data_IF_493599760091
#
_entry.id   IF_493599760091
#
_cell.length_a   1.000
_cell.length_b   1.000
_cell.length_c   1.000
_cell.angle_alpha   90.00
_cell.angle_beta   90.00
_cell.angle_gamma   90.00
#
_symmetry.space_group_name_H-M   'P 1'
#
loop_
_entity.id
_entity.type
_entity.pdbx_description
1 polymer ?
#
# COMPACT_ATOMS: atom_id res chain seq x y z
N UNK A 1 56.15 16.33 47.79
CA UNK A 1 55.08 17.32 48.47
C UNK A 1 53.87 17.07 48.09
N UNK A 2 52.75 16.47 47.61
CA UNK A 2 51.48 17.01 47.07
C UNK A 2 50.86 17.76 47.88
N UNK A 3 51.00 18.84 47.44
CA UNK A 3 50.10 20.41 47.95
C UNK A 3 48.38 19.91 47.18
N UNK A 4 47.55 18.95 48.06
CA UNK A 4 46.39 18.95 47.26
C UNK A 4 45.35 20.06 47.68
N UNK A 5 45.75 21.21 46.68
CA UNK A 5 44.99 22.32 46.40
C UNK A 5 43.20 22.05 46.70
N UNK A 6 42.93 22.26 47.92
CA UNK A 6 41.80 21.99 47.30
C UNK A 6 40.78 23.20 46.58
N UNK A 7 40.34 23.09 45.68
CA UNK A 7 39.87 24.09 44.71
C UNK A 7 38.67 24.78 45.55
N UNK A 8 39.18 26.05 45.19
CA UNK A 8 38.15 27.30 45.39
C UNK A 8 36.95 26.86 45.32
N UNK A 9 35.74 27.71 46.24
CA UNK A 9 34.41 27.32 45.55
C UNK A 9 34.12 27.90 43.97
N UNK A 10 34.47 28.92 43.86
CA UNK A 10 34.59 29.32 42.35
C UNK A 10 35.05 28.43 40.94
N UNK A 11 35.96 27.65 41.52
CA UNK A 11 36.40 26.75 40.57
C UNK A 11 35.68 25.25 40.80
N UNK A 12 35.24 24.83 41.54
CA UNK A 12 34.56 24.03 41.76
C UNK A 12 32.69 24.32 41.12
N UNK A 13 32.17 25.32 41.16
CA UNK A 13 31.19 26.27 40.02
C UNK A 13 31.01 26.12 38.79
N UNK A 14 33.03 26.01 38.47
CA UNK A 14 33.18 26.20 37.08
C UNK A 14 33.22 24.58 36.55
N UNK A 15 33.68 23.72 37.13
CA UNK A 15 33.86 22.66 36.81
C UNK A 15 32.22 21.87 36.85
N UNK A 16 31.24 22.07 38.00
CA UNK A 16 29.97 21.74 37.61
C UNK A 16 29.14 22.57 36.60
N UNK A 17 29.43 23.74 36.23
CA UNK A 17 28.86 23.65 35.08
C UNK A 17 29.22 23.20 33.59
N UNK A 18 30.73 23.10 33.64
CA UNK A 18 31.08 22.64 32.29
C UNK A 18 31.13 20.97 32.27
N UNK A 19 30.62 20.15 33.14
CA UNK A 19 30.03 18.92 33.74
C UNK A 19 28.62 19.05 32.34
N UNK A 20 27.82 19.54 33.55
CA UNK A 20 26.40 20.18 32.91
C UNK A 20 26.09 20.32 31.58
N UNK A 21 27.15 20.89 30.96
CA UNK A 21 27.51 21.52 29.64
C UNK A 21 27.45 20.28 28.74
N UNK A 22 28.75 19.28 28.94
CA UNK A 22 28.82 18.61 28.31
C UNK A 22 28.01 17.12 28.29
N UNK A 23 26.91 16.87 29.72
CA UNK A 23 26.13 16.37 29.55
C UNK A 23 25.14 16.44 29.20
N UNK A 24 24.51 17.68 29.14
CA UNK A 24 23.76 18.20 28.04
C UNK A 24 23.94 18.31 26.41
N UNK A 25 25.10 18.20 26.27
CA UNK A 25 25.62 18.24 24.93
C UNK A 25 25.54 16.66 24.22
N UNK A 26 25.77 15.64 25.47
CA UNK A 26 25.87 14.41 25.60
C UNK A 26 24.59 13.66 25.18
N UNK A 27 23.12 14.35 25.63
CA UNK A 27 22.03 14.18 25.10
C UNK A 27 21.02 14.23 24.37
N UNK A 28 21.67 15.87 24.42
CA UNK A 28 21.22 15.78 22.55
C UNK A 28 21.95 15.22 21.78
N UNK A 29 23.13 14.96 21.48
CA UNK A 29 23.49 13.92 20.73
C UNK A 29 22.92 12.30 20.81
N UNK A 30 22.78 12.13 21.60
CA UNK A 30 22.12 10.73 21.58
C UNK A 30 20.89 10.80 21.50
N UNK A 31 19.59 12.00 21.13
CA UNK A 31 18.57 12.15 21.03
C UNK A 31 19.10 12.08 19.37
N UNK A 32 19.50 13.12 19.05
CA UNK A 32 20.07 12.56 17.18
C UNK A 32 20.09 11.84 16.44
N UNK A 33 20.68 11.03 17.49
CA UNK A 33 21.43 9.52 16.60
C UNK A 33 19.85 8.49 16.46
N UNK A 34 19.31 8.97 17.55
CA UNK A 34 17.97 8.42 18.09
C UNK A 34 16.94 8.29 16.82
N UNK A 35 17.21 9.70 16.48
CA UNK A 35 16.00 10.24 15.48
C UNK A 35 16.64 10.26 14.57
N UNK A 36 17.89 9.75 14.01
CA UNK A 36 18.55 9.21 12.70
C UNK A 36 17.65 7.94 12.30
N UNK A 37 17.74 6.95 13.48
CA UNK A 37 17.34 5.68 13.47
C UNK A 37 16.28 5.07 12.97
N UNK A 38 15.46 6.06 14.26
CA UNK A 38 13.94 6.00 14.61
C UNK A 38 12.98 6.69 13.03
N UNK A 39 13.63 7.89 12.64
CA UNK A 39 13.08 8.76 11.72
C UNK A 39 12.99 8.18 10.65
N UNK A 40 14.48 7.77 9.87
CA UNK A 40 14.37 6.66 8.81
C UNK A 40 13.26 5.28 8.86
N UNK A 41 13.29 4.58 9.58
CA UNK A 41 12.15 3.73 9.76
C UNK A 41 10.61 4.17 9.75
N UNK A 42 10.38 5.33 10.42
CA UNK A 42 8.77 5.74 9.93
C UNK A 42 8.74 6.37 8.61
N UNK A 43 9.78 6.93 8.09
CA UNK A 43 8.74 7.43 6.65
C UNK A 43 9.44 5.71 5.93
N UNK A 44 9.88 5.02 6.01
CA UNK A 44 10.36 3.04 5.34
C UNK A 44 9.32 3.18 5.65
N UNK A 45 8.52 2.76 6.95
CA UNK A 45 6.78 1.79 7.09
C UNK A 45 5.35 3.11 5.95
N UNK A 46 5.57 3.97 5.79
CA UNK A 46 5.12 4.39 4.47
C UNK A 46 5.41 4.44 3.03
N UNK A 47 6.40 4.11 2.88
CA UNK A 47 7.25 3.74 1.49
C UNK A 47 6.43 2.07 1.04
N UNK A 48 7.06 1.29 2.02
CA UNK A 48 6.42 0.04 1.62
C UNK A 48 4.54 -0.42 1.95
N UNK A 49 4.44 0.40 2.47
CA UNK A 49 2.33 0.49 2.32
C UNK A 49 2.32 1.07 0.97
N UNK A 50 3.09 2.33 0.43
CA UNK A 50 2.44 2.85 -0.57
C UNK A 50 2.71 2.19 -2.15
N UNK A 51 3.95 1.42 -1.73
CA UNK A 51 4.50 0.61 -3.20
C UNK A 51 3.47 -0.59 -3.56
N UNK A 52 3.02 -1.43 -2.03
CA UNK A 52 2.04 -2.74 -2.32
C UNK A 52 0.96 -1.91 -2.90
N UNK A 53 0.02 -0.52 -2.09
CA UNK A 53 -0.73 0.01 -2.88
C UNK A 53 -0.84 -0.05 -4.35
N UNK A 54 -0.06 0.64 -5.01
CA UNK A 54 0.31 1.03 -6.05
C UNK A 54 -0.08 -0.42 -7.02
N UNK A 55 0.82 -1.51 -6.75
CA UNK A 55 1.25 -2.67 -7.11
C UNK A 55 -0.52 -3.30 -7.32
N UNK A 56 -1.12 -3.10 -5.98
CA UNK A 56 -2.88 -3.65 -6.14
C UNK A 56 -3.84 -2.88 -6.53
N UNK A 57 -3.55 -1.50 -6.82
CA UNK A 57 -4.24 -0.64 -7.47
C UNK A 57 -3.99 -0.96 -9.32
N UNK A 58 -2.55 -1.36 -9.36
CA UNK A 58 -2.37 -1.78 -10.88
C UNK A 58 -3.02 -2.89 -11.35
N UNK A 59 -2.59 -3.88 -10.59
CA UNK A 59 -3.65 -5.22 -10.84
C UNK A 59 -5.13 -5.25 -11.14
N UNK A 60 -5.51 -4.31 -10.43
CA UNK A 60 -7.05 -4.08 -10.26
C UNK A 60 -7.52 -3.35 -11.70
N UNK A 61 -6.71 -2.29 -12.38
CA UNK A 61 -6.46 -1.64 -13.30
C UNK A 61 -6.63 -2.76 -14.33
N UNK A 62 -5.64 -2.87 -14.43
CA UNK A 62 -5.89 -4.32 -15.38
C UNK A 62 -6.44 -5.03 -15.71
N UNK A 63 -7.07 -5.90 -14.87
CA UNK A 63 -8.59 -6.46 -14.32
C UNK A 63 -9.72 -6.27 -14.99
N UNK A 64 -9.69 -4.35 -14.40
CA UNK A 64 -10.99 -3.76 -15.06
C UNK A 64 -10.89 -3.33 -16.46
N UNK A 65 -9.83 -3.48 -17.11
CA UNK A 65 -9.86 -2.52 -18.29
C UNK A 65 -9.78 -3.91 -19.48
N UNK A 66 -9.14 -5.11 -18.57
CA UNK A 66 -9.34 -6.58 -19.41
C UNK A 66 -10.53 -7.03 -19.67
N UNK A 67 -11.74 -6.91 -18.72
CA UNK A 67 -12.77 -6.80 -18.11
C UNK A 67 -13.66 -6.16 -19.47
N UNK A 68 -13.28 -4.76 -19.19
CA UNK A 68 -14.05 -4.11 -20.20
C UNK A 68 -14.03 -4.14 -21.73
N UNK A 69 -12.80 -4.35 -21.70
CA UNK A 69 -12.74 -5.36 -23.18
C UNK A 69 -13.47 -6.04 -23.58
N UNK A 70 -13.60 -7.16 -22.72
CA UNK A 70 -14.35 -8.42 -23.22
C UNK A 70 -15.64 -7.88 -22.98
N UNK A 71 -16.18 -6.95 -21.99
CA UNK A 71 -17.78 -6.70 -22.59
C UNK A 71 -17.93 -6.17 -23.72
N UNK A 72 -16.85 -4.57 -24.29
CA UNK A 72 -16.97 -3.94 -25.32
C UNK A 72 -16.91 -5.73 -26.67
N UNK A 73 -16.22 -6.80 -26.33
CA UNK A 73 -16.17 -7.73 -27.16
C UNK A 73 -17.68 -8.18 -27.45
N UNK A 74 -17.45 -8.70 -26.42
CA UNK A 74 -19.09 -9.25 -26.35
C UNK A 74 -20.33 -8.44 -26.55
N UNK A 75 -20.27 -7.16 -26.76
CA UNK A 75 -21.72 -6.58 -26.96
C UNK A 75 -21.28 -6.33 -28.33
N UNK A 76 -20.16 -5.99 -29.50
CA UNK A 76 -20.23 -6.45 -30.83
C UNK A 76 -20.49 -7.03 -31.19
N UNK A 77 -20.26 -8.16 -30.40
CA UNK A 77 -20.96 -9.55 -31.13
C UNK A 77 -22.56 -9.67 -30.81
N UNK A 78 -22.98 -9.39 -29.81
CA UNK A 78 -24.17 -9.01 -29.57
C UNK A 78 -25.31 -8.38 -30.06
N UNK A 79 -24.34 -6.99 -30.89
CA UNK A 79 -24.98 -6.03 -31.41
C UNK A 79 -25.69 -6.30 -32.88
N UNK A 80 -25.26 -7.53 -33.40
CA UNK A 80 -25.46 -7.85 -34.91
C UNK A 80 -26.45 -8.05 -34.74
N UNK A 81 -27.49 -8.33 -36.01
CA UNK A 81 -28.32 -8.40 -36.06
C UNK A 81 -28.67 -10.41 -35.99
N UNK A 82 -27.97 -11.36 -36.03
CA UNK A 82 -27.66 -12.47 -35.42
C UNK A 82 -27.17 -12.66 -34.29
N UNK A 83 -26.72 -11.59 -33.11
CA UNK A 83 -26.32 -11.59 -32.06
C UNK A 83 -27.64 -11.24 -31.30
N UNK A 84 -28.79 -10.31 -31.90
CA UNK A 84 -30.07 -9.60 -30.86
C UNK A 84 -30.46 -10.96 -31.52
N UNK A 85 -31.08 -11.58 -32.29
CA UNK A 85 -31.91 -12.78 -32.63
C UNK A 85 -31.00 -13.95 -31.38
N UNK A 86 -30.35 -14.26 -31.56
CA UNK A 86 -29.66 -15.26 -30.89
C UNK A 86 -29.86 -15.05 -29.14
N UNK A 87 -29.80 -13.68 -28.72
CA UNK A 87 -29.93 -13.20 -27.49
C UNK A 87 -31.57 -13.12 -26.85
N UNK A 88 -32.44 -12.87 -28.13
CA UNK A 88 -33.86 -13.21 -27.53
C UNK A 88 -34.28 -14.23 -28.03
N UNK A 89 -33.78 -15.23 -28.58
CA UNK A 89 -34.19 -16.99 -28.81
C UNK A 89 -34.04 -17.31 -27.53
N UNK A 90 -32.29 -17.41 -26.68
CA UNK A 90 -31.94 -17.68 -25.48
C UNK A 90 -33.11 -17.31 -24.57
N UNK A 91 -33.56 -15.73 -24.29
CA UNK A 91 -34.07 -15.15 -23.24
C UNK A 91 -35.60 -16.08 -23.06
N UNK A 92 -36.02 -16.30 -24.31
CA UNK A 92 -37.21 -16.94 -24.63
C UNK A 92 -37.18 -18.33 -24.74
N UNK A 93 -36.62 -18.87 -24.48
CA UNK A 93 -36.27 -20.60 -24.85
C UNK A 93 -36.83 -21.22 -25.85
N UNK A 94 -36.28 -20.23 -26.91
CA UNK A 94 -36.70 -20.95 -28.11
C UNK A 94 -35.32 -21.46 -28.94
N UNK A 95 -35.68 -22.24 -29.98
CA UNK A 95 -34.84 -23.37 -30.57
C UNK A 95 -34.47 -22.71 -31.73
N UNK A 96 -33.19 -22.59 -32.33
CA UNK A 96 -32.85 -22.31 -33.55
C UNK A 96 -33.61 -23.58 -34.68
N UNK A 97 -33.33 -23.01 -35.95
CA UNK A 97 -33.70 -23.51 -37.17
C UNK A 97 -33.38 -24.97 -37.28
N UNK A 98 -32.77 -25.29 -36.70
CA UNK A 98 -31.50 -26.43 -36.90
C UNK A 98 -31.52 -27.28 -35.27
N UNK A 99 -31.79 -26.86 -34.37
CA UNK A 99 -31.93 -27.30 -32.93
C UNK A 99 -33.16 -28.01 -32.68
N UNK A 100 -33.09 -29.45 -31.62
CA UNK A 100 -34.21 -29.55 -31.10
C UNK A 100 -34.39 -29.62 -29.16
N UNK A 101 -35.30 -29.15 -29.12
CA UNK A 101 -35.83 -28.97 -27.46
C UNK A 101 -36.25 -30.72 -27.20
N UNK A 102 -35.19 -31.08 -26.09
CA UNK A 102 -35.92 -31.76 -25.54
C UNK A 102 -36.04 -32.17 -24.03
N UNK A 103 -37.47 -31.90 -23.39
CA UNK A 103 -37.96 -32.15 -22.80
C UNK A 103 -37.98 -33.42 -21.97
N UNK A 104 -37.25 -33.37 -21.00
CA UNK A 104 -37.32 -34.91 -20.18
C UNK A 104 -37.98 -34.47 -19.28
N UNK A 105 -39.36 -35.53 -18.82
CA UNK A 105 -40.57 -35.48 -17.91
C UNK A 105 -39.16 -36.57 -16.67
N UNK A 106 -38.91 -36.58 -15.80
CA UNK A 106 -38.54 -37.83 -14.65
C UNK A 106 -40.00 -37.89 -13.89
N UNK A 107 -40.12 -39.12 -14.12
CA UNK A 107 -41.67 -39.61 -13.41
C UNK A 107 -41.22 -39.41 -11.35
#
# INVERSE_FOLDING_TARGET
>A
MDSSVCPTKLQMRKIYKRRVYYFFLALILFVCLLQFLCGSLYNFTRYIVLNNQINTLQQLNESAQKKNQQLKTQLKVYSSYKGIEELARNNLKLVGKDEVLVLIKNR
#
